data_IF_345953509951
#
_entry.id   IF_345953509951
#
_cell.length_a   1.000
_cell.length_b   1.000
_cell.length_c   1.000
_cell.angle_alpha   90.00
_cell.angle_beta   90.00
_cell.angle_gamma   90.00
#
_symmetry.space_group_name_H-M   'P 1'
#
loop_
_entity.id
_entity.type
_entity.pdbx_description
1 polymer ?
#
# COMPACT_ATOMS: atom_id res chain seq x y z
N UNK A 1 -4.05 0.56 -33.35
CA UNK A 1 -2.72 0.03 -31.83
C UNK A 1 -2.60 1.09 -31.76
N UNK A 2 -1.81 2.22 -32.22
CA UNK A 2 -1.35 3.50 -31.61
C UNK A 2 -2.29 4.41 -31.26
N UNK A 3 -3.41 4.64 -31.03
CA UNK A 3 -4.21 5.30 -29.97
C UNK A 3 -4.69 4.60 -28.88
N UNK A 4 -4.54 3.29 -28.76
CA UNK A 4 -4.78 2.48 -27.57
C UNK A 4 -4.24 2.63 -26.46
N UNK A 5 -2.86 2.27 -27.07
CA UNK A 5 -1.49 2.64 -26.42
C UNK A 5 -1.51 3.94 -25.58
N UNK A 6 -1.86 5.06 -26.49
CA UNK A 6 -2.04 6.27 -25.75
C UNK A 6 -2.73 6.39 -24.64
N UNK A 7 -3.94 5.93 -24.78
CA UNK A 7 -5.03 6.22 -23.86
C UNK A 7 -4.76 5.33 -22.52
N UNK A 8 -3.84 4.10 -22.68
CA UNK A 8 -3.57 3.03 -21.76
C UNK A 8 -2.44 4.19 -20.86
N UNK A 9 -1.07 4.91 -21.67
CA UNK A 9 -0.41 5.60 -21.02
C UNK A 9 -1.13 6.64 -20.18
N UNK A 10 -1.95 7.45 -20.94
CA UNK A 10 -2.86 8.62 -20.02
C UNK A 10 -3.51 8.16 -19.17
N UNK A 11 -3.91 6.73 -18.77
CA UNK A 11 -4.69 6.00 -17.88
C UNK A 11 -3.87 6.01 -16.33
N UNK A 12 -2.83 5.44 -16.81
CA UNK A 12 -1.40 4.95 -15.78
C UNK A 12 -0.79 6.17 -15.31
N UNK A 13 -0.63 7.42 -15.88
CA UNK A 13 0.00 8.56 -15.36
C UNK A 13 -1.05 9.32 -14.23
N UNK A 14 -2.52 9.34 -14.92
CA UNK A 14 -3.45 9.33 -13.76
C UNK A 14 -3.43 8.65 -12.81
N UNK A 15 -3.19 7.82 -12.71
CA UNK A 15 -3.69 6.34 -11.52
C UNK A 15 -2.46 6.45 -11.01
N UNK A 16 -1.49 7.51 -11.09
CA UNK A 16 -0.19 7.40 -10.22
C UNK A 16 -0.40 8.69 -9.82
N UNK A 17 -0.72 9.58 -10.52
CA UNK A 17 -0.86 11.11 -9.69
C UNK A 17 -2.17 11.24 -8.83
N UNK A 18 -3.18 10.24 -8.86
CA UNK A 18 -4.19 9.99 -7.91
C UNK A 18 -3.81 8.86 -6.65
N UNK A 19 -2.28 8.37 -6.56
CA UNK A 19 -2.24 7.45 -5.72
C UNK A 19 -2.40 8.16 -4.19
N UNK A 20 -2.73 7.90 -3.40
CA UNK A 20 -2.55 8.45 -1.95
C UNK A 20 -1.12 8.69 -1.49
N UNK A 21 -0.83 9.47 -1.03
CA UNK A 21 0.63 9.70 -0.27
C UNK A 21 0.82 9.12 0.63
N UNK A 22 1.85 8.67 1.58
CA UNK A 22 1.50 7.89 3.10
C UNK A 22 2.51 9.10 3.95
N UNK A 23 1.46 9.53 4.84
CA UNK A 23 2.39 10.77 5.95
C UNK A 23 2.35 9.76 7.12
N UNK A 24 2.20 8.99 7.31
CA UNK A 24 2.55 7.65 8.78
C UNK A 24 1.00 7.79 9.72
N UNK A 25 -0.14 8.87 9.18
CA UNK A 25 -0.91 8.85 10.16
C UNK A 25 -1.93 7.64 10.54
N UNK A 26 -2.29 7.93 11.98
CA UNK A 26 -2.92 6.51 12.44
C UNK A 26 -4.21 5.94 11.79
N UNK A 27 -4.62 6.68 10.54
CA UNK A 27 -5.87 6.17 9.97
C UNK A 27 -5.22 5.76 8.63
N UNK A 28 -3.75 5.68 7.99
CA UNK A 28 -3.49 5.08 7.29
C UNK A 28 -2.45 3.85 7.26
N UNK A 29 -3.17 2.76 7.30
CA UNK A 29 -2.70 1.24 7.26
C UNK A 29 -1.27 1.54 6.20
N UNK A 30 -0.45 0.96 6.52
CA UNK A 30 0.85 0.56 5.73
C UNK A 30 1.01 0.07 5.08
N UNK A 31 0.80 -1.87 5.05
CA UNK A 31 0.53 -2.30 4.33
C UNK A 31 -0.68 -2.11 3.43
N UNK A 32 -1.39 -1.88 3.20
CA UNK A 32 -2.64 -1.47 2.39
C UNK A 32 -2.01 -0.85 1.12
N UNK A 33 -1.06 0.12 2.10
CA UNK A 33 -0.93 1.19 1.22
C UNK A 33 0.37 0.85 -0.04
N UNK A 34 0.85 -0.01 0.84
CA UNK A 34 2.67 -0.40 0.40
C UNK A 34 1.77 -1.36 -1.26
N UNK A 35 0.74 -1.87 -0.42
CA UNK A 35 0.24 -3.16 -1.46
C UNK A 35 0.12 -2.00 -2.92
N UNK A 36 -0.93 -1.55 -2.68
CA UNK A 36 -1.92 -0.55 -3.51
C UNK A 36 -0.83 -0.29 -4.57
N UNK A 37 0.12 1.09 -3.99
CA UNK A 37 1.15 1.17 -4.79
C UNK A 37 2.12 0.33 -5.59
N UNK A 38 2.27 -1.32 -4.85
CA UNK A 38 3.28 -2.03 -5.60
C UNK A 38 2.42 -2.37 -6.76
N UNK A 39 0.72 -2.15 -7.12
CA UNK A 39 0.24 -3.08 -7.81
C UNK A 39 0.13 -2.03 -8.42
N UNK A 40 0.07 -0.53 -8.75
CA UNK A 40 -0.23 0.58 -9.76
C UNK A 40 1.11 0.59 -10.64
N UNK A 41 2.39 0.55 -9.38
CA UNK A 41 3.40 0.40 -10.05
C UNK A 41 3.96 -0.67 -11.01
N UNK A 42 3.38 -2.19 -10.64
CA UNK A 42 3.08 -3.36 -11.87
C UNK A 42 2.27 -2.77 -12.91
N UNK A 43 1.35 -2.45 -12.51
CA UNK A 43 0.00 -1.74 -13.89
C UNK A 43 1.10 -0.88 -15.17
N UNK A 44 1.70 -0.27 -14.34
CA UNK A 44 2.44 0.99 -15.40
C UNK A 44 3.89 0.45 -15.85
N UNK A 45 4.13 -1.03 -15.51
CA UNK A 45 5.34 -1.95 -16.10
C UNK A 45 6.30 -0.89 -15.00
N UNK A 46 6.31 -0.77 -14.30
CA UNK A 46 7.64 -0.44 -13.29
C UNK A 46 8.80 -0.74 -12.47
N UNK A 47 9.59 -0.63 -13.10
CA UNK A 47 11.08 -1.39 -12.63
C UNK A 47 11.08 -1.38 -11.27
N UNK A 48 12.05 -2.47 -10.50
CA UNK A 48 11.79 -1.71 -9.17
C UNK A 48 12.60 -0.52 -8.59
N UNK A 49 13.78 -0.70 -9.73
CA UNK A 49 14.76 0.64 -9.85
C UNK A 49 14.21 1.64 -9.98
N UNK A 50 12.86 1.84 -11.32
CA UNK A 50 12.47 2.85 -11.21
C UNK A 50 11.41 3.18 -9.76
N UNK A 51 10.79 2.35 -9.41
CA UNK A 51 9.77 2.23 -7.96
C UNK A 51 10.46 2.83 -6.71
N UNK A 52 12.18 3.07 -6.94
CA UNK A 52 12.66 3.10 -5.65
C UNK A 52 12.99 4.57 -5.85
N UNK A 53 13.36 4.84 -7.24
CA UNK A 53 13.51 6.41 -7.79
C UNK A 53 12.66 7.19 -7.38
N UNK A 54 11.21 6.77 -7.84
CA UNK A 54 10.36 8.12 -7.79
C UNK A 54 9.35 7.53 -6.49
N UNK A 55 9.60 6.59 -5.48
CA UNK A 55 9.17 6.71 -4.26
C UNK A 55 9.15 7.57 -3.15
N UNK A 56 10.17 8.26 -3.19
CA UNK A 56 9.99 10.09 -2.52
C UNK A 56 8.63 10.83 -2.68
N UNK A 57 8.09 10.66 -3.64
CA UNK A 57 6.64 11.38 -4.15
C UNK A 57 5.67 11.09 -3.57
N UNK A 58 6.03 9.34 -3.13
CA UNK A 58 4.41 9.30 -2.92
C UNK A 58 4.62 9.29 -1.04
N UNK A 59 5.71 9.92 -0.75
CA UNK A 59 6.08 9.88 0.87
C UNK A 59 5.70 11.37 1.39
N UNK A 60 5.62 11.63 2.44
CA UNK A 60 5.12 12.83 3.60
C UNK A 60 5.27 12.90 4.56
N UNK A 61 6.18 14.26 5.06
CA UNK A 61 6.02 14.60 6.44
C UNK A 61 7.63 13.23 7.25
N UNK A 62 7.60 13.07 7.90
CA UNK A 62 8.25 11.98 8.57
C UNK A 62 8.63 10.71 7.45
N UNK A 63 7.68 9.77 6.83
CA UNK A 63 8.22 8.76 6.21
C UNK A 63 9.30 9.43 5.22
N UNK A 64 9.00 10.41 4.50
CA UNK A 64 9.81 11.10 3.24
C UNK A 64 11.17 11.73 4.17
N UNK A 65 10.83 12.26 5.01
CA UNK A 65 12.37 12.47 5.72
C UNK A 65 13.34 11.16 6.06
N UNK A 66 12.28 10.52 6.83
CA UNK A 66 13.23 9.07 7.11
C UNK A 66 13.80 7.90 5.87
N UNK A 67 12.94 8.30 4.78
CA UNK A 67 13.83 7.41 3.37
C UNK A 67 14.94 8.60 3.47
N UNK A 68 15.09 9.56 3.24
CA UNK A 68 16.04 10.47 3.10
C UNK A 68 17.06 10.03 3.69
N UNK A 69 16.96 10.11 5.04
CA UNK A 69 17.99 9.64 6.42
C UNK A 69 18.87 8.63 6.06
N UNK A 70 17.98 7.30 5.41
CA UNK A 70 18.17 6.08 4.83
C UNK A 70 18.26 5.68 3.49
N UNK A 71 18.68 6.66 2.82
CA UNK A 71 18.53 6.41 1.46
C UNK A 71 19.93 5.58 0.73
N UNK A 72 20.89 5.23 1.99
CA UNK A 72 22.19 4.71 1.56
C UNK A 72 22.10 2.90 1.80
N UNK A 73 20.95 2.73 2.61
CA UNK A 73 20.51 1.65 2.94
C UNK A 73 19.26 1.15 2.02
N UNK A 74 18.80 1.40 0.62
CA UNK A 74 17.87 1.06 0.20
C UNK A 74 18.56 0.85 -1.15
N UNK A 75 18.74 -0.68 -1.29
CA UNK A 75 19.51 -1.13 -2.50
C UNK A 75 18.91 -1.81 -3.80
N UNK A 76 17.48 -2.32 -2.95
CA UNK A 76 16.36 -2.73 -3.55
C UNK A 76 14.93 -2.59 -3.18
N UNK A 77 13.75 -2.14 -3.96
CA UNK A 77 12.87 -2.39 -3.86
C UNK A 77 12.31 -2.92 -2.54
N UNK A 78 12.69 -4.16 -2.51
CA UNK A 78 12.83 -5.44 -1.81
C UNK A 78 12.96 -4.88 -0.11
N UNK A 79 14.75 -4.67 -0.21
CA UNK A 79 15.01 -4.09 0.72
C UNK A 79 13.88 -2.79 1.90
N UNK A 80 13.88 -1.80 0.80
CA UNK A 80 12.79 -0.65 1.22
C UNK A 80 11.50 -0.89 1.54
N UNK A 81 10.99 -1.83 0.90
CA UNK A 81 9.54 -2.49 1.29
C UNK A 81 9.53 -3.27 3.15
N UNK A 82 10.63 -4.33 2.80
CA UNK A 82 10.75 -4.68 4.32
C UNK A 82 11.15 -3.74 5.42
N UNK A 83 12.31 -2.25 5.18
CA UNK A 83 12.27 -1.44 6.27
C UNK A 83 11.11 -0.65 6.59
N UNK A 84 10.03 -0.16 5.21
CA UNK A 84 8.98 0.44 5.51
C UNK A 84 8.40 0.20 6.42
N UNK A 85 7.92 -1.19 5.72
CA UNK A 85 6.46 -2.23 6.46
C UNK A 85 7.34 -2.35 7.87
N UNK A 86 8.49 -2.63 8.38
CA UNK A 86 8.84 -2.81 9.51
C UNK A 86 8.64 -1.38 10.64
N UNK A 87 9.01 -0.19 9.65
CA UNK A 87 9.07 1.13 10.31
C UNK A 87 7.22 1.73 10.47
N UNK A 88 6.66 1.77 9.77
CA UNK A 88 5.41 2.08 9.88
C UNK A 88 3.58 0.98 9.68
N UNK A 89 3.93 -0.19 9.93
CA UNK A 89 3.21 -0.95 10.24
C UNK A 89 3.29 -1.04 11.87
N UNK A 90 1.77 -0.74 12.05
CA UNK A 90 1.66 -1.15 13.32
C UNK A 90 1.61 -1.87 14.17
N UNK A 91 2.10 -2.34 15.15
CA UNK A 91 1.42 -3.39 15.99
C UNK A 91 0.04 -3.54 16.07
N UNK A 92 -0.19 -2.19 16.58
CA UNK A 92 -1.71 -1.65 16.27
C UNK A 92 -2.76 -2.33 15.59
N UNK A 93 -2.04 -2.37 14.17
CA UNK A 93 -2.86 -3.16 12.93
C UNK A 93 -2.78 -4.66 13.14
N UNK A 94 -2.48 -5.09 13.81
CA UNK A 94 -2.62 -6.73 13.91
C UNK A 94 -3.91 -7.12 14.81
N UNK A 95 -3.25 -6.01 16.25
CA UNK A 95 -4.47 -5.69 17.59
C UNK A 95 -5.56 -5.32 16.98
N UNK A 96 -5.94 -4.77 16.14
CA UNK A 96 -7.16 -4.04 15.54
C UNK A 96 -7.61 -4.36 14.95
N UNK A 97 -6.96 -5.56 13.72
CA UNK A 97 -7.15 -6.60 12.78
C UNK A 97 -7.82 -7.34 13.67
N UNK A 98 -7.19 -8.03 14.56
CA UNK A 98 -7.59 -9.00 15.85
C UNK A 98 -9.26 -8.60 16.24
N UNK A 99 -9.05 -7.50 16.83
CA UNK A 99 -10.54 -6.76 17.44
C UNK A 99 -11.22 -6.70 17.19
N UNK A 100 -11.40 -6.06 15.54
CA UNK A 100 -12.50 -6.41 14.49
C UNK A 100 -12.75 -7.62 13.90
N UNK A 101 -11.97 -8.63 13.83
CA UNK A 101 -12.08 -10.14 13.50
C UNK A 101 -13.15 -10.65 14.61
N UNK A 102 -12.68 -9.81 15.72
CA UNK A 102 -13.52 -10.83 16.94
C UNK A 102 -14.58 -10.24 17.29
N UNK A 103 -15.08 -8.62 16.61
CA UNK A 103 -16.32 -8.07 16.66
C UNK A 103 -17.16 -8.14 15.27
N UNK A 104 -16.68 -8.77 14.29
CA UNK A 104 -17.40 -8.73 12.84
C UNK A 104 -18.12 -9.52 12.83
N UNK A 105 -19.27 -9.03 12.74
CA UNK A 105 -20.52 -9.89 12.38
C UNK A 105 -20.78 -9.06 10.86
N UNK A 106 -21.47 -10.13 10.11
CA UNK A 106 -22.59 -9.47 8.99
C UNK A 106 -23.38 -8.63 8.97
N UNK A 107 -23.59 -7.53 8.44
CA UNK A 107 -24.63 -6.51 8.09
C UNK A 107 -26.03 -6.86 7.76
N UNK A 108 -26.85 -6.48 8.13
CA UNK A 108 -27.97 -6.80 7.27
C UNK A 108 -28.15 -6.15 6.00
N UNK A 109 -27.32 -5.14 5.81
CA UNK A 109 -27.28 -4.49 4.16
C UNK A 109 -26.04 -5.11 3.22
N UNK A 110 -25.65 -6.24 4.16
CA UNK A 110 -24.18 -6.72 3.62
C UNK A 110 -24.27 -7.87 2.74
N UNK A 111 -23.77 -7.96 1.85
CA UNK A 111 -23.74 -8.87 0.90
C UNK A 111 -22.57 -10.09 1.31
N UNK A 112 -23.49 -11.83 1.33
CA UNK A 112 -22.44 -12.67 1.93
C UNK A 112 -21.06 -12.27 1.28
N UNK A 113 -21.09 -12.39 0.32
CA UNK A 113 -19.64 -12.21 -0.32
C UNK A 113 -18.64 -11.64 0.47
N UNK A 114 -19.08 -9.70 0.63
CA UNK A 114 -18.53 -8.71 0.80
C UNK A 114 -18.02 -9.16 2.20
N UNK A 115 -18.88 -9.48 3.20
CA UNK A 115 -18.56 -9.72 4.65
C UNK A 115 -17.21 -11.06 4.68
N UNK A 116 -17.43 -12.34 4.00
CA UNK A 116 -16.24 -13.20 3.79
C UNK A 116 -15.06 -12.52 3.35
N UNK A 117 -15.24 -11.93 2.39
CA UNK A 117 -14.29 -11.60 1.89
C UNK A 117 -13.24 -10.28 3.05
N UNK A 118 -13.80 -10.04 3.35
CA UNK A 118 -14.00 -8.85 4.87
C UNK A 118 -13.08 -9.57 5.68
N UNK A 119 -13.41 -10.42 6.38
CA UNK A 119 -13.23 -11.58 7.47
C UNK A 119 -11.74 -12.75 6.74
N UNK A 120 -11.91 -13.14 5.51
CA UNK A 120 -10.78 -13.17 5.26
C UNK A 120 -9.38 -12.90 4.47
N UNK A 121 -9.44 -11.36 4.68
CA UNK A 121 -8.73 -10.30 4.86
C UNK A 121 -8.46 -10.20 6.39
N UNK A 122 -9.08 -10.18 7.17
CA UNK A 122 -8.47 -9.78 8.52
C UNK A 122 -7.65 -10.87 9.22
N UNK A 123 -8.43 -12.32 8.48
CA UNK A 123 -7.64 -13.43 9.27
C UNK A 123 -5.75 -13.36 8.59
N UNK A 124 -5.83 -12.99 7.68
CA UNK A 124 -4.33 -13.07 6.90
C UNK A 124 -3.34 -12.13 7.37
N UNK A 125 -4.23 -10.71 8.15
CA UNK A 125 -3.76 -9.99 8.64
C UNK A 125 -3.10 -10.40 9.97
N UNK A 126 -4.01 -11.28 11.00
CA UNK A 126 -3.71 -11.34 12.28
C UNK A 126 -2.45 -12.68 11.96
N UNK A 127 -2.83 -13.13 11.07
CA UNK A 127 -1.93 -14.45 10.99
C UNK A 127 -1.33 -14.97 9.33
N UNK A 128 -0.37 -14.02 9.29
CA UNK A 128 0.25 -13.77 7.74
C UNK A 128 0.72 -15.36 6.72
#
# INVERSE_FOLDING_TARGET
LIMAEKTVATLLSKALEQTPKFSGKPDQDADEWMKNLTDTFRMADMTEAQALKIIPTFLEGHPKQWFTDNSTIFESWSVFKAQFIHTYSSPSSKQLASNRLRTRQQRHDEAAIEYYTDVMKLCKLVDP
#
